data_IF_704070822886
#
_entry.id   IF_704070822886
#
_cell.length_a   1.000
_cell.length_b   1.000
_cell.length_c   1.000
_cell.angle_alpha   90.00
_cell.angle_beta   90.00
_cell.angle_gamma   90.00
#
_symmetry.space_group_name_H-M   'P 1'
#
loop_
_entity.id
_entity.type
_entity.pdbx_description
1 polymer ?
#
# COMPACT_ATOMS: atom_id res chain seq x y z
N UNK A 1 -2.27 18.76 -14.88
CA UNK A 1 -3.07 18.00 -13.45
C UNK A 1 -1.94 17.42 -12.81
N UNK A 2 -0.98 17.94 -11.92
CA UNK A 2 0.03 17.73 -11.23
C UNK A 2 0.53 17.68 -9.75
N UNK A 3 -1.20 17.76 -9.17
CA UNK A 3 -1.12 18.67 -7.80
C UNK A 3 -1.74 17.14 -6.64
N UNK A 4 -2.05 15.98 -7.25
CA UNK A 4 -2.98 15.23 -6.31
C UNK A 4 -2.20 14.14 -5.59
N UNK A 5 -0.53 13.95 -5.37
CA UNK A 5 -0.19 13.15 -4.94
C UNK A 5 0.97 14.23 -3.96
N UNK A 6 0.29 15.00 -3.31
CA UNK A 6 1.17 15.35 -1.82
C UNK A 6 -0.35 14.94 -1.10
N UNK A 7 0.52 13.73 -0.41
CA UNK A 7 0.04 13.15 1.01
C UNK A 7 0.02 14.20 1.91
N UNK A 8 0.67 15.28 1.85
CA UNK A 8 0.47 16.36 2.92
C UNK A 8 -0.74 16.85 3.08
N UNK A 9 -1.32 16.86 2.00
CA UNK A 9 -3.04 17.80 2.19
C UNK A 9 -4.10 16.75 2.67
N UNK A 10 -3.81 15.63 2.29
CA UNK A 10 -4.96 14.60 3.52
C UNK A 10 -4.76 14.23 5.11
N UNK A 11 -4.97 14.28 5.54
CA UNK A 11 -5.43 13.74 7.06
C UNK A 11 -5.56 12.34 7.22
N UNK A 12 -5.66 11.80 6.11
CA UNK A 12 -6.09 10.50 6.44
C UNK A 12 -5.24 9.84 4.90
N UNK A 13 -4.52 8.50 5.26
CA UNK A 13 -3.99 8.38 4.27
C UNK A 13 -5.13 7.26 3.20
N UNK A 14 -4.14 8.04 1.85
CA UNK A 14 -5.79 7.09 0.68
C UNK A 14 -4.98 5.25 0.78
N UNK A 15 -4.33 5.11 0.72
CA UNK A 15 -3.71 4.06 0.72
C UNK A 15 -3.30 3.03 1.75
N UNK A 16 -3.34 1.91 2.49
CA UNK A 16 -2.12 0.93 2.81
C UNK A 16 -1.51 -0.40 2.23
N UNK A 17 -0.14 -0.38 2.36
CA UNK A 17 0.79 -1.39 1.43
C UNK A 17 1.13 -2.08 2.90
N UNK A 18 1.00 -3.61 2.73
CA UNK A 18 1.89 -4.78 3.53
C UNK A 18 2.71 -5.84 2.60
N UNK A 19 3.79 -6.09 3.22
CA UNK A 19 4.36 -7.33 2.58
C UNK A 19 3.48 -8.75 2.48
N UNK A 20 2.89 -9.15 1.51
CA UNK A 20 2.90 -10.19 1.57
C UNK A 20 3.83 -11.60 1.75
N UNK A 21 5.06 -11.48 0.92
CA UNK A 21 6.04 -12.25 0.50
C UNK A 21 7.28 -11.60 0.10
N UNK A 22 8.11 -12.66 0.40
CA UNK A 22 9.87 -11.75 0.23
C UNK A 22 10.23 -13.44 -0.46
N UNK A 23 11.20 -13.19 -1.83
CA UNK A 23 12.08 -14.13 -2.43
C UNK A 23 13.15 -14.89 -1.46
N UNK A 24 13.43 -16.15 -1.23
CA UNK A 24 14.68 -16.73 -0.67
C UNK A 24 15.48 -16.04 -1.07
N UNK A 25 15.69 -16.15 -2.19
CA UNK A 25 17.15 -15.41 -3.17
C UNK A 25 16.95 -13.77 -3.75
N UNK A 26 17.83 -13.82 -4.51
CA UNK A 26 18.46 -12.45 -5.31
C UNK A 26 17.31 -13.26 -7.05
N UNK A 27 16.23 -12.47 -7.29
CA UNK A 27 15.93 -12.19 -7.99
C UNK A 27 16.46 -11.61 -9.62
N UNK A 28 16.54 -10.61 -9.39
CA UNK A 28 17.35 -10.08 -10.48
C UNK A 28 18.62 -9.46 -9.82
N UNK A 29 19.51 -9.61 -10.11
CA UNK A 29 20.49 -8.77 -9.95
C UNK A 29 21.09 -9.51 -8.64
N UNK A 30 21.10 -8.21 -7.56
CA UNK A 30 21.72 -8.86 -6.48
C UNK A 30 20.29 -8.24 -5.42
N UNK A 31 19.13 -7.87 -5.91
CA UNK A 31 18.12 -7.52 -5.07
C UNK A 31 16.52 -8.81 -4.98
N UNK A 32 16.37 -8.87 -4.07
CA UNK A 32 15.21 -9.42 -3.71
C UNK A 32 13.73 -9.27 -4.42
N UNK A 33 12.72 -10.17 -4.73
CA UNK A 33 11.77 -9.63 -5.10
C UNK A 33 10.91 -9.40 -4.19
N UNK A 34 10.08 -8.53 -3.58
CA UNK A 34 9.26 -8.49 -2.70
C UNK A 34 7.21 -8.08 -3.13
N UNK A 35 6.80 -9.35 -2.82
CA UNK A 35 5.28 -9.15 -3.33
C UNK A 35 4.72 -8.59 -2.43
N UNK A 36 3.74 -7.46 -2.25
CA UNK A 36 3.09 -6.60 -1.57
C UNK A 36 1.35 -6.77 -1.88
N UNK A 37 0.96 -6.41 -0.73
CA UNK A 37 -0.87 -6.14 -0.97
C UNK A 37 -0.77 -4.51 -0.81
N UNK A 38 -1.60 -3.55 -1.88
CA UNK A 38 -1.76 -2.42 -1.90
C UNK A 38 -3.62 -2.32 -1.37
N UNK A 39 -3.69 -1.89 -0.69
CA UNK A 39 -5.05 -1.56 -0.06
C UNK A 39 -5.68 -0.38 -0.54
N UNK A 40 -6.83 0.20 -0.97
CA UNK A 40 -7.53 1.41 -1.12
C UNK A 40 -8.27 1.59 0.04
N UNK A 41 -8.44 3.37 0.58
CA UNK A 41 -9.07 3.30 1.53
C UNK A 41 -10.99 2.99 1.10
N UNK A 42 -10.90 3.42 -0.58
CA UNK A 42 -12.27 3.57 -1.01
C UNK A 42 -12.25 3.15 -2.35
N UNK A 43 -13.41 2.93 -3.00
CA UNK A 43 -13.44 2.28 -4.52
C UNK A 43 -12.97 3.75 -5.33
N UNK A 44 -13.04 4.48 -4.85
CA UNK A 44 -12.78 6.09 -5.60
C UNK A 44 -11.05 5.99 -5.53
N UNK A 45 -10.66 6.21 -4.66
CA UNK A 45 -9.12 5.88 -4.46
C UNK A 45 -8.08 4.45 -4.81
N UNK A 46 -9.17 3.35 -5.15
CA UNK A 46 -8.51 2.57 -6.05
C UNK A 46 -8.47 2.42 -7.36
N UNK A 47 -9.52 3.22 -8.28
CA UNK A 47 -9.08 3.56 -9.48
C UNK A 47 -7.94 4.41 -9.75
N UNK A 48 -7.64 5.72 -8.97
CA UNK A 48 -7.04 6.61 -9.32
C UNK A 48 -5.38 5.53 -8.74
N UNK A 49 -5.04 4.54 -7.87
CA UNK A 49 -3.69 3.94 -7.53
C UNK A 49 -3.89 2.83 -8.63
N UNK A 50 -4.82 2.68 -9.03
CA UNK A 50 -4.52 1.42 -9.95
C UNK A 50 -4.31 1.64 -11.66
N UNK A 51 -4.42 2.74 -11.29
CA UNK A 51 -3.21 3.81 -12.91
C UNK A 51 -2.29 4.27 -12.61
N UNK A 52 -1.67 3.71 -11.49
CA UNK A 52 -0.32 3.98 -11.16
C UNK A 52 0.75 3.18 -11.08
N UNK A 53 -0.07 1.78 -10.82
CA UNK A 53 0.66 0.83 -10.53
C UNK A 53 1.50 -0.05 -11.27
N UNK A 54 2.46 -0.56 -11.16
CA UNK A 54 3.24 -1.10 -12.18
C UNK A 54 2.34 -2.48 -12.91
N UNK A 55 2.45 -2.06 -14.66
CA UNK A 55 2.00 -3.42 -15.44
C UNK A 55 1.72 -5.10 -14.37
N UNK A 56 1.07 -5.46 -14.72
CA UNK A 56 0.96 -7.10 -14.58
C UNK A 56 0.73 -7.44 -12.80
N UNK A 57 0.07 -6.15 -12.06
CA UNK A 57 -0.66 -6.35 -11.14
C UNK A 57 -1.89 -6.35 -11.27
N UNK A 58 -2.25 -7.01 -10.12
CA UNK A 58 -3.54 -8.45 -9.93
C UNK A 58 -4.35 -7.45 -9.04
N UNK A 59 -5.87 -7.16 -9.30
CA UNK A 59 -6.33 -6.42 -8.35
C UNK A 59 -7.67 -7.91 -8.00
N UNK A 60 -8.43 -7.58 -6.16
CA UNK A 60 -8.90 -8.17 -6.00
C UNK A 60 -10.82 -8.08 -6.40
N UNK A 61 -11.50 -9.31 -6.77
CA UNK A 61 -13.17 -8.87 -6.90
C UNK A 61 -13.43 -7.82 -7.06
N UNK A 62 -13.74 -6.80 -5.81
CA UNK A 62 -14.10 -5.46 -5.18
C UNK A 62 -13.39 -4.39 -5.86
N UNK A 63 -12.02 -4.84 -6.30
CA UNK A 63 -11.06 -3.30 -6.96
C UNK A 63 -10.07 -3.04 -5.56
N UNK A 64 -10.67 -3.17 -4.35
CA UNK A 64 -9.62 -2.46 -3.48
C UNK A 64 -8.89 -3.15 -2.52
N UNK A 65 -8.01 -4.29 -3.03
CA UNK A 65 -6.78 -4.98 -3.09
C UNK A 65 -6.37 -4.86 -3.92
N UNK A 66 -4.62 -4.38 -4.42
CA UNK A 66 -3.74 -4.66 -5.37
C UNK A 66 -2.89 -5.19 -5.34
N UNK A 67 -2.54 -6.55 -5.75
CA UNK A 67 -1.23 -7.12 -5.68
C UNK A 67 0.13 -6.57 -6.94
N UNK A 68 1.25 -6.61 -6.26
CA UNK A 68 1.97 -5.84 -6.50
C UNK A 68 3.46 -6.50 -6.54
N UNK A 69 4.77 -5.75 -6.49
CA UNK A 69 5.90 -6.64 -6.44
C UNK A 69 7.04 -5.09 -6.75
N UNK A 70 8.20 -5.25 -5.95
CA UNK A 70 9.08 -3.98 -6.20
C UNK A 70 10.64 -5.28 -6.07
N UNK A 71 11.06 -4.92 -6.29
CA UNK A 71 12.84 -5.18 -6.45
C UNK A 71 13.71 -4.10 -5.63
N UNK A 72 14.20 -5.26 -4.33
CA UNK A 72 14.67 -3.93 -3.44
C UNK A 72 16.35 -4.80 -2.55
N UNK A 73 17.31 -4.05 -2.32
CA UNK A 73 18.61 -4.46 -1.95
C UNK A 73 18.51 -5.14 -0.53
N UNK A 74 17.95 -4.70 0.15
CA UNK A 74 17.63 -5.34 1.76
C UNK A 74 16.42 -4.93 2.16
N UNK A 75 16.36 -6.48 2.09
CA UNK A 75 14.56 -6.98 2.53
C UNK A 75 14.13 -6.75 3.80
N UNK A 76 15.27 -7.02 4.66
CA UNK A 76 15.12 -7.13 5.61
C UNK A 76 14.50 -5.46 6.05
N UNK A 77 15.72 -4.71 5.87
CA UNK A 77 15.22 -3.07 6.10
C UNK A 77 13.80 -2.72 5.53
N UNK A 78 13.92 -2.91 4.40
CA UNK A 78 12.62 -2.16 3.52
C UNK A 78 11.36 -3.23 4.20
N UNK A 79 10.96 -4.50 4.70
CA UNK A 79 10.33 -5.09 4.92
C UNK A 79 10.02 -4.29 6.52
N UNK A 80 10.89 -4.09 7.53
CA UNK A 80 10.85 -3.24 8.69
C UNK A 80 9.92 -2.32 8.81
N UNK A 81 10.35 -1.75 7.44
CA UNK A 81 9.76 -0.25 7.35
C UNK A 81 8.39 -0.05 6.77
N UNK A 82 8.09 -1.20 6.08
CA UNK A 82 7.14 -1.70 5.45
C UNK A 82 5.75 -1.37 6.42
N UNK A 83 5.84 -2.83 7.89
CA UNK A 83 5.37 -3.23 8.42
C UNK A 83 4.63 -2.17 9.67
N UNK A 84 6.22 -1.20 9.94
CA UNK A 84 5.62 -0.10 11.08
C UNK A 84 4.98 0.55 10.10
N UNK A 85 5.29 0.94 8.80
CA UNK A 85 4.00 2.16 8.13
C UNK A 85 2.78 1.59 8.41
N UNK A 86 2.73 0.22 7.69
CA UNK A 86 1.30 -0.25 7.61
C UNK A 86 0.79 0.12 8.85
N UNK A 87 1.32 -0.37 10.49
CA UNK A 87 0.52 0.23 11.42
C UNK A 87 0.21 1.40 11.80
N UNK A 88 0.99 2.06 11.83
CA UNK A 88 0.57 3.82 11.28
C UNK A 88 -0.39 4.27 10.85
N UNK A 89 -0.49 3.72 9.24
CA UNK A 89 -1.95 4.06 8.51
C UNK A 89 -2.82 3.06 8.93
N UNK A 90 -2.70 2.06 9.44
CA UNK A 90 -3.91 1.27 10.24
C UNK A 90 -4.94 2.17 11.46
N UNK A 91 -3.94 2.24 12.11
CA UNK A 91 -4.10 3.03 13.54
C UNK A 91 -4.97 4.39 13.00
N UNK A 92 -4.25 5.48 12.38
CA UNK A 92 -5.39 6.58 11.36
C UNK A 92 -6.55 6.08 10.80
N UNK A 93 -6.33 4.87 9.84
CA UNK A 93 -7.83 4.51 9.18
C UNK A 93 -9.07 4.03 10.45
N UNK A 94 -8.09 3.54 11.83
CA UNK A 94 -9.32 3.11 12.79
C UNK A 94 -10.01 4.29 13.43
N UNK A 95 -8.77 5.59 13.72
CA UNK A 95 -9.13 6.70 14.66
C UNK A 95 -10.21 7.04 13.41
N UNK A 96 -10.34 7.43 12.97
CA UNK A 96 -10.94 7.92 11.92
C UNK A 96 -12.29 7.25 11.63
N UNK A 97 -12.35 6.18 11.23
CA UNK A 97 -13.75 5.08 11.40
C UNK A 97 -14.33 5.31 12.51
N UNK A 98 -13.68 5.12 13.98
CA UNK A 98 -14.17 5.54 15.25
C UNK A 98 -15.13 6.51 15.57
N UNK A 99 -14.17 7.70 15.12
CA UNK A 99 -14.83 9.11 14.82
C UNK A 99 -15.74 9.28 14.05
N UNK A 100 -16.23 8.42 13.31
CA UNK A 100 -17.41 8.73 12.15
C UNK A 100 -18.57 8.01 13.01
N UNK A 101 -18.13 6.64 13.76
CA UNK A 101 -19.20 6.02 14.08
C UNK A 101 -19.73 7.08 15.52
N UNK A 102 -19.32 7.76 15.67
CA UNK A 102 -19.46 8.20 17.12
C UNK A 102 -20.54 9.32 16.73
N UNK A 103 -20.49 10.26 15.64
CA UNK A 103 -21.24 11.01 15.42
C UNK A 103 -22.90 10.93 14.44
N UNK A 104 -23.09 9.70 14.54
CA UNK A 104 -24.37 8.90 13.99
C UNK A 104 -24.89 8.36 15.20
#
# INVERSE_FOLDING_TARGET
MHEWYDARVFVLPVMNISVESVSEDFVIGNRYKVNLIVRALDAGFARLIALRLKEGFVASDDGLEMRTFVYVLNKEVFCKCMEWKCKEVEKKWKEHNDMASAVD
#
